data_IF_547730272927
#
_entry.id   IF_547730272927
#
_cell.length_a   1.000
_cell.length_b   1.000
_cell.length_c   1.000
_cell.angle_alpha   90.00
_cell.angle_beta   90.00
_cell.angle_gamma   90.00
#
_symmetry.space_group_name_H-M   'P 1'
#
loop_
_entity.id
_entity.type
_entity.pdbx_description
1 polymer ?
#
# COMPACT_ATOMS: atom_id res chain seq x y z
N UNK A 1 30.46 1.21 1.75
CA UNK A 1 29.03 0.87 1.54
C UNK A 1 27.92 1.60 1.14
N UNK A 2 27.33 1.10 0.44
CA UNK A 2 26.32 1.78 -0.50
C UNK A 2 25.32 2.89 0.35
N UNK A 3 25.24 3.76 0.08
CA UNK A 3 24.31 4.46 0.80
C UNK A 3 22.78 4.15 1.04
N UNK A 4 22.57 3.92 2.16
CA UNK A 4 20.96 3.31 2.36
C UNK A 4 19.61 3.88 1.62
N UNK A 5 18.72 3.31 1.00
CA UNK A 5 17.95 3.22 0.01
C UNK A 5 17.19 4.82 0.58
N UNK A 6 16.82 5.81 0.04
CA UNK A 6 15.79 6.58 0.69
C UNK A 6 14.93 6.32 1.27
N UNK A 7 14.22 5.10 0.45
CA UNK A 7 13.43 4.58 1.06
C UNK A 7 13.36 3.71 2.51
N UNK A 8 14.12 2.81 2.46
CA UNK A 8 14.59 2.11 3.94
C UNK A 8 15.04 3.39 4.95
N UNK A 9 15.77 4.59 4.71
CA UNK A 9 16.07 5.81 5.26
C UNK A 9 14.47 6.27 5.91
N UNK A 10 13.91 6.77 5.09
CA UNK A 10 12.61 7.09 5.38
C UNK A 10 11.42 5.91 6.26
N UNK A 11 11.57 4.86 6.06
CA UNK A 11 10.63 4.04 6.77
C UNK A 11 11.22 3.22 7.94
N UNK A 12 12.83 3.66 8.14
CA UNK A 12 13.11 3.39 9.68
C UNK A 12 13.51 4.56 10.39
N UNK A 13 12.67 5.67 10.02
CA UNK A 13 12.29 6.74 10.63
C UNK A 13 13.66 8.09 10.44
N UNK A 14 14.73 7.69 10.26
CA UNK A 14 16.24 8.39 9.96
C UNK A 14 16.10 9.52 8.90
N UNK A 15 15.16 8.99 7.91
CA UNK A 15 14.86 9.80 6.86
C UNK A 15 13.44 10.44 6.54
N UNK A 16 13.39 11.35 5.78
CA UNK A 16 12.63 12.04 5.23
C UNK A 16 11.28 12.32 3.53
N UNK A 17 10.37 12.23 3.55
CA UNK A 17 10.04 11.91 2.49
C UNK A 17 10.68 13.80 1.40
N UNK A 18 10.15 13.60 0.06
CA UNK A 18 10.50 14.85 -0.63
C UNK A 18 9.92 16.52 -0.28
N UNK A 19 9.31 16.33 0.71
CA UNK A 19 8.76 17.51 1.71
C UNK A 19 9.14 17.91 2.93
N UNK A 20 10.49 17.12 3.17
CA UNK A 20 11.02 16.95 5.05
C UNK A 20 10.20 16.34 5.62
N UNK A 21 9.02 16.09 5.69
CA UNK A 21 8.12 15.16 6.33
C UNK A 21 8.77 13.82 6.91
N UNK A 22 8.72 12.97 7.89
CA UNK A 22 9.12 12.23 8.54
C UNK A 22 8.23 11.18 8.56
N UNK A 23 8.41 9.81 8.51
CA UNK A 23 7.40 8.75 8.24
C UNK A 23 6.13 8.68 9.75
N UNK A 24 6.93 9.48 11.05
CA UNK A 24 5.82 9.42 12.32
C UNK A 24 5.18 10.99 12.05
N UNK A 25 5.40 12.12 11.11
CA UNK A 25 4.58 12.70 10.84
C UNK A 25 3.54 12.71 10.38
N UNK A 26 3.65 11.54 8.94
CA UNK A 26 2.56 11.53 8.00
C UNK A 26 1.84 10.47 8.87
N UNK A 27 2.04 9.29 9.60
CA UNK A 27 1.31 8.66 10.08
C UNK A 27 0.50 9.08 11.11
N UNK A 28 0.53 10.22 12.14
CA UNK A 28 -0.14 11.10 12.79
C UNK A 28 -0.92 12.22 12.10
N UNK A 29 -1.04 11.97 10.48
CA UNK A 29 -2.16 13.08 10.06
C UNK A 29 -3.64 12.63 10.42
N UNK A 30 -4.38 13.49 10.71
CA UNK A 30 -5.42 13.64 10.60
C UNK A 30 -6.24 12.87 8.62
N UNK A 31 -7.81 13.04 9.16
CA UNK A 31 -8.19 12.32 7.97
C UNK A 31 -8.52 13.70 6.89
N UNK A 32 -8.29 15.17 7.22
CA UNK A 32 -8.11 16.18 6.43
C UNK A 32 -6.93 15.97 5.59
N UNK A 33 -5.84 15.94 6.51
CA UNK A 33 -4.19 16.11 6.38
C UNK A 33 -3.77 15.05 5.13
N UNK A 34 -4.72 13.73 5.51
CA UNK A 34 -4.67 12.24 4.73
C UNK A 34 -5.69 12.53 2.98
N UNK A 35 -6.72 13.61 3.28
CA UNK A 35 -7.06 13.98 2.08
C UNK A 35 -6.33 15.03 1.48
N UNK A 36 -6.51 16.09 2.01
CA UNK A 36 -5.10 17.17 1.52
C UNK A 36 -4.09 17.29 0.78
N UNK A 37 -3.48 15.88 1.08
CA UNK A 37 -2.19 15.68 0.61
C UNK A 37 -2.01 14.34 0.24
N UNK A 38 -1.56 14.11 -0.77
CA UNK A 38 -1.18 12.93 -1.54
C UNK A 38 -0.60 12.41 -2.16
N UNK A 39 1.00 13.20 -2.45
CA UNK A 39 1.95 12.96 -2.67
C UNK A 39 3.10 12.10 -1.64
N UNK A 40 2.56 11.98 -0.19
CA UNK A 40 2.89 10.67 0.36
C UNK A 40 2.46 9.87 0.22
N UNK A 41 1.99 9.41 -0.58
CA UNK A 41 1.49 7.89 -0.44
C UNK A 41 2.27 7.15 -2.11
N UNK A 42 3.27 8.08 -2.23
CA UNK A 42 4.21 7.49 -2.73
C UNK A 42 5.45 6.68 -2.05
N UNK A 43 5.39 7.84 -1.25
CA UNK A 43 6.78 7.35 -0.16
C UNK A 43 6.68 6.11 0.93
N UNK A 44 5.25 6.02 1.52
CA UNK A 44 4.43 4.71 2.31
C UNK A 44 4.48 3.93 1.89
N UNK A 45 4.25 3.92 0.28
CA UNK A 45 4.00 2.81 -0.49
C UNK A 45 4.45 2.37 -2.19
N UNK A 46 5.58 2.41 -1.45
CA UNK A 46 6.74 2.86 -3.00
C UNK A 46 6.44 1.48 -3.86
N UNK A 47 6.46 1.37 -4.89
CA UNK A 47 6.71 0.61 -6.14
C UNK A 47 8.24 0.40 -6.92
N UNK A 48 7.72 -0.70 -8.27
CA UNK A 48 8.81 -0.80 -8.48
C UNK A 48 8.83 0.17 -9.96
N UNK A 49 7.76 0.43 -10.22
CA UNK A 49 7.45 1.08 -11.48
C UNK A 49 7.34 3.10 -10.74
N UNK A 50 7.90 3.70 -11.98
CA UNK A 50 8.00 5.42 -11.60
C UNK A 50 6.29 5.72 -11.96
N UNK A 51 6.18 6.42 -10.38
CA UNK A 51 5.08 7.10 -10.50
C UNK A 51 4.78 8.04 -11.35
N UNK A 52 3.58 8.01 -12.34
CA UNK A 52 3.38 8.44 -13.70
C UNK A 52 2.81 10.21 -13.13
N UNK A 53 2.56 10.43 -11.95
CA UNK A 53 2.61 11.92 -11.44
C UNK A 53 3.12 12.13 -10.63
N UNK A 54 4.33 11.54 -10.10
CA UNK A 54 5.46 12.13 -9.44
C UNK A 54 6.59 11.36 -10.03
N UNK A 55 7.05 11.52 -11.03
CA UNK A 55 8.23 11.18 -11.21
C UNK A 55 9.37 11.34 -10.30
N UNK A 56 9.42 11.92 -9.50
CA UNK A 56 10.48 12.44 -8.36
C UNK A 56 10.81 11.47 -7.57
N UNK A 57 9.25 10.54 -7.14
CA UNK A 57 8.90 9.90 -5.99
C UNK A 57 10.11 9.15 -6.58
N UNK A 58 10.59 7.88 -4.98
CA UNK A 58 11.89 7.02 -4.92
C UNK A 58 10.97 5.54 -5.63
N UNK A 59 11.79 5.07 -6.55
CA UNK A 59 11.18 3.30 -6.52
C UNK A 59 11.84 2.02 -5.26
N UNK A 60 11.30 1.36 -6.08
CA UNK A 60 11.64 -0.14 -5.09
C UNK A 60 12.20 -0.67 -6.55
N UNK A 61 14.20 -0.66 -5.67
CA UNK A 61 14.79 -2.19 -6.00
C UNK A 61 15.25 -2.58 -5.46
N UNK A 62 15.44 -4.29 -6.03
CA UNK A 62 16.05 -5.40 -5.14
C UNK A 62 16.89 -5.29 -3.67
N UNK A 63 17.37 -4.53 -3.61
CA UNK A 63 18.49 -4.07 -2.28
C UNK A 63 17.22 -3.51 -1.19
N UNK A 64 16.52 -2.49 -1.71
CA UNK A 64 14.99 -2.23 -1.37
C UNK A 64 14.14 -3.41 -0.83
N UNK A 65 13.64 -3.82 -1.43
CA UNK A 65 13.00 -4.70 -1.13
C UNK A 65 13.44 -6.10 -0.55
N UNK A 66 15.17 -6.47 -0.67
CA UNK A 66 15.18 -7.69 0.42
C UNK A 66 15.63 -6.89 1.69
N UNK A 67 15.55 -5.47 2.01
CA UNK A 67 15.63 -5.00 3.04
C UNK A 67 14.64 -5.46 3.80
N UNK A 68 13.06 -4.68 3.17
CA UNK A 68 12.05 -5.35 3.94
C UNK A 68 11.60 -6.30 4.41
N UNK A 69 12.08 -7.31 3.55
CA UNK A 69 12.29 -8.72 3.87
C UNK A 69 13.02 -9.32 5.00
N UNK A 70 14.42 -8.48 5.15
CA UNK A 70 15.32 -8.62 6.12
C UNK A 70 14.62 -8.51 7.73
N UNK A 71 14.16 -7.16 7.40
CA UNK A 71 13.93 -6.34 8.69
C UNK A 71 13.15 -6.11 9.13
N UNK A 72 12.33 -6.92 10.14
CA UNK A 72 10.91 -6.68 10.85
C UNK A 72 10.28 -5.43 11.18
N UNK A 73 11.36 -4.20 11.63
CA UNK A 73 11.15 -3.30 12.05
C UNK A 73 10.62 -2.11 10.87
N UNK A 74 11.10 -1.98 9.58
CA UNK A 74 10.71 -1.93 8.31
C UNK A 74 8.98 -2.35 7.90
N UNK A 75 9.04 -3.85 7.88
CA UNK A 75 7.48 -4.31 7.81
C UNK A 75 6.68 -4.04 8.76
N UNK A 76 6.82 -3.68 10.22
CA UNK A 76 6.48 -2.91 11.16
C UNK A 76 5.64 -1.93 10.59
N UNK A 77 6.69 -0.64 10.48
CA UNK A 77 7.12 0.18 9.88
C UNK A 77 5.48 0.78 8.95
N UNK A 78 5.95 0.07 7.42
CA UNK A 78 4.55 -0.16 6.71
C UNK A 78 3.26 -0.55 7.03
N UNK A 79 3.55 -1.83 8.05
CA UNK A 79 2.31 -2.27 8.41
C UNK A 79 1.10 -1.07 9.02
N UNK A 80 2.10 0.10 10.27
CA UNK A 80 1.28 0.69 10.71
C UNK A 80 0.82 1.89 9.86
N UNK A 81 1.64 2.39 8.28
CA UNK A 81 0.88 2.92 7.44
C UNK A 81 -0.29 2.75 6.73
N UNK A 82 -0.17 0.77 6.55
CA UNK A 82 -1.47 0.65 6.16
C UNK A 82 -2.24 0.72 7.02
N UNK A 83 -2.54 0.39 8.55
CA UNK A 83 -3.57 0.55 9.49
C UNK A 83 -4.15 2.32 9.72
N UNK A 84 -3.26 3.06 9.35
CA UNK A 84 -3.85 4.43 9.05
C UNK A 84 -4.34 4.61 8.00
N UNK A 85 -4.30 4.12 6.62
CA UNK A 85 -4.58 4.49 5.33
C UNK A 85 -6.13 3.35 5.49
N UNK A 86 -6.08 2.15 6.05
CA UNK A 86 -7.65 1.28 6.18
C UNK A 86 -8.46 1.89 7.05
N UNK A 87 -8.28 3.16 8.25
CA UNK A 87 -8.86 3.57 9.12
C UNK A 87 -9.23 4.84 8.43
N UNK A 88 -8.74 5.42 7.90
CA UNK A 88 -8.73 6.34 6.05
C UNK A 88 -10.33 6.15 5.61
N UNK A 89 -10.15 4.66 5.01
CA UNK A 89 -10.86 4.33 4.18
C UNK A 89 -12.35 3.78 4.75
N UNK A 90 -12.18 4.00 6.38
CA UNK A 90 -13.28 3.83 7.01
C UNK A 90 -13.35 2.02 7.36
N UNK A 91 -12.52 1.50 7.09
CA UNK A 91 -12.17 0.22 7.62
C UNK A 91 -11.44 -0.05 8.67
N UNK A 92 -11.76 -1.32 9.58
CA UNK A 92 -11.05 -1.87 11.11
C UNK A 92 -10.10 -3.21 10.31
N UNK A 93 -9.93 -3.86 11.33
CA UNK A 93 -9.23 -5.18 11.40
C UNK A 93 -10.30 -5.74 12.63
N UNK A 94 -10.64 -6.63 12.19
CA UNK A 94 -11.43 -7.81 12.57
C UNK A 94 -11.17 -8.76 13.02
N UNK A 95 -10.99 -9.64 14.51
CA UNK A 95 -10.69 -11.44 14.93
C UNK A 95 -11.55 -11.94 14.19
N UNK A 96 -11.32 -13.12 13.63
CA UNK A 96 -12.30 -13.84 13.50
C UNK A 96 -11.85 -15.74 13.41
N UNK A 97 -12.92 -16.39 13.67
CA UNK A 97 -12.22 -17.97 14.19
C UNK A 97 -11.05 -18.50 13.10
N UNK A 98 -11.28 -17.50 11.78
CA UNK A 98 -10.59 -18.31 11.15
C UNK A 98 -9.20 -17.05 10.61
N UNK A 99 -8.59 -16.04 11.54
CA UNK A 99 -7.43 -15.29 11.76
C UNK A 99 -8.30 -13.94 11.82
N UNK A 100 -7.50 -12.85 10.93
CA UNK A 100 -7.91 -11.63 10.55
C UNK A 100 -8.68 -11.54 9.37
N UNK A 101 -10.00 -10.47 9.50
CA UNK A 101 -11.09 -9.68 8.57
C UNK A 101 -10.79 -8.58 8.36
N UNK A 102 -10.96 -7.65 7.03
CA UNK A 102 -10.64 -6.43 7.00
C UNK A 102 -12.32 -6.27 6.75
N UNK A 103 -13.21 -4.94 7.87
CA UNK A 103 -14.54 -5.08 7.75
C UNK A 103 -14.87 -3.70 7.88
N UNK A 104 -15.99 -2.74 7.61
CA UNK A 104 -16.59 -1.98 7.35
C UNK A 104 -16.32 -1.68 9.28
N UNK A 105 -15.88 -0.09 9.51
CA UNK A 105 -16.12 0.25 10.61
C UNK A 105 -16.88 1.30 11.51
N UNK A 106 -16.64 1.49 12.62
CA UNK A 106 -18.10 2.86 12.71
C UNK A 106 -17.83 4.12 12.06
N UNK A 107 -16.54 4.72 11.74
CA UNK A 107 -16.28 5.47 10.90
C UNK A 107 -16.77 4.96 9.22
N UNK A 108 -17.18 4.21 8.93
CA UNK A 108 -17.43 3.45 7.40
C UNK A 108 -17.97 4.61 6.84
N UNK A 109 -19.69 5.19 7.01
CA UNK A 109 -20.16 6.11 6.36
C UNK A 109 -19.82 7.59 6.06
N UNK A 110 -18.58 8.08 7.37
CA UNK A 110 -18.28 9.13 6.64
C UNK A 110 -17.07 8.93 5.54
N UNK A 111 -16.46 7.62 5.68
CA UNK A 111 -15.25 7.78 4.95
C UNK A 111 -15.81 7.49 3.55
N UNK A 112 -16.85 6.47 3.63
CA UNK A 112 -16.81 6.20 2.24
C UNK A 112 -17.12 7.45 1.65
N UNK A 113 -18.50 7.74 1.84
CA UNK A 113 -18.49 9.41 1.26
C UNK A 113 -17.10 10.03 0.47
N UNK A 114 -16.18 10.06 0.72
CA UNK A 114 -15.13 10.68 0.75
C UNK A 114 -14.48 10.23 -1.08
N UNK A 115 -14.35 8.60 -0.53
CA UNK A 115 -13.77 7.59 -1.71
C UNK A 115 -14.50 6.72 -2.49
N UNK A 116 -15.42 6.90 -2.05
CA UNK A 116 -16.51 5.48 -2.69
C UNK A 116 -17.25 6.65 -3.46
N UNK A 117 -16.65 6.57 -4.86
CA UNK A 117 -17.45 7.94 -5.69
C UNK A 117 -16.68 7.51 -6.70
N UNK A 118 -17.57 8.02 -7.60
CA UNK A 118 -16.91 7.51 -9.71
C UNK A 118 -15.85 8.53 -9.46
N UNK A 119 -14.98 7.68 -10.08
CA UNK A 119 -13.77 8.06 -10.50
C UNK A 119 -12.96 8.83 -9.88
N UNK A 120 -12.97 8.18 -8.58
CA UNK A 120 -12.30 8.91 -7.12
C UNK A 120 -10.70 8.61 -7.31
N UNK A 121 -10.35 9.08 -7.08
CA UNK A 121 -8.25 9.14 -7.03
C UNK A 121 -7.90 7.94 -6.32
N UNK A 122 -8.59 7.68 -5.06
CA UNK A 122 -8.49 6.91 -3.80
C UNK A 122 -8.23 5.51 -4.46
N UNK A 123 -8.75 4.86 -5.57
CA UNK A 123 -9.02 4.07 -6.47
C UNK A 123 -7.43 3.67 -6.55
N UNK A 124 -6.62 4.59 -7.29
CA UNK A 124 -5.31 4.19 -7.89
C UNK A 124 -4.36 4.47 -6.49
N UNK A 125 -4.76 4.99 -5.30
CA UNK A 125 -3.94 4.74 -4.05
C UNK A 125 -4.06 3.40 -3.77
N UNK A 126 -5.21 3.18 -3.32
CA UNK A 126 -5.73 1.70 -2.93
C UNK A 126 -4.97 0.25 -3.82
N UNK A 127 -4.59 0.46 -5.10
CA UNK A 127 -3.78 -0.48 -6.18
C UNK A 127 -2.81 -0.10 -5.67
N UNK A 128 -2.19 0.51 -5.18
CA UNK A 128 -0.64 1.24 -5.12
C UNK A 128 -0.41 0.19 -3.62
N UNK A 129 -1.15 0.89 -2.62
CA UNK A 129 -1.07 0.29 -1.65
C UNK A 129 -0.87 -1.52 -1.54
N UNK A 130 -1.93 -2.01 -2.37
CA UNK A 130 -2.24 -3.20 -2.81
C UNK A 130 -1.20 -4.21 -3.43
N UNK A 131 -0.55 -3.38 -4.30
CA UNK A 131 0.94 -3.91 -4.70
C UNK A 131 2.20 -3.37 -4.11
N UNK A 132 2.28 -2.15 -3.17
CA UNK A 132 3.09 -2.17 -2.02
C UNK A 132 3.63 -3.69 -1.21
N UNK A 133 2.12 -3.43 -0.55
CA UNK A 133 2.16 -4.63 0.40
C UNK A 133 2.82 -5.81 -0.17
N UNK A 134 1.91 -6.20 -1.01
CA UNK A 134 2.59 -7.61 -1.89
C UNK A 134 3.78 -7.79 -2.13
N UNK A 135 4.50 -6.61 -2.52
CA UNK A 135 6.02 -6.50 -3.03
C UNK A 135 7.43 -6.47 -1.71
N UNK A 136 6.65 -5.67 -0.12
CA UNK A 136 7.30 -5.69 0.88
C UNK A 136 7.33 -6.64 2.03
N UNK A 137 6.52 -7.74 1.61
CA UNK A 137 6.26 -8.46 2.43
C UNK A 137 5.19 -8.87 3.34
N UNK A 138 3.96 -7.89 2.65
CA UNK A 138 2.58 -8.31 3.21
C UNK A 138 1.25 -8.97 2.87
N UNK A 139 1.86 -9.83 1.64
CA UNK A 139 0.56 -9.98 0.80
C UNK A 139 -0.25 -10.67 1.42
N UNK A 140 -0.63 -11.64 2.73
CA UNK A 140 -1.71 -11.94 3.39
C UNK A 140 -2.53 -10.64 3.95
N UNK A 141 -2.49 -9.26 4.04
CA UNK A 141 -2.71 -8.40 4.39
C UNK A 141 -3.47 -7.49 2.75
N UNK A 142 -2.78 -7.81 2.34
CA UNK A 142 -3.70 -7.50 0.87
C UNK A 142 -4.30 -8.17 0.22
N UNK A 143 -4.29 -9.29 0.52
CA UNK A 143 -4.97 -10.30 0.39
C UNK A 143 -6.57 -10.38 0.99
N UNK A 144 -6.18 -9.96 2.34
CA UNK A 144 -7.52 -9.76 2.76
C UNK A 144 -8.49 -8.40 2.91
N UNK A 145 -7.40 -7.55 2.28
CA UNK A 145 -8.19 -5.78 2.03
C UNK A 145 -9.05 -5.61 0.27
N UNK A 146 -8.38 -6.46 -0.14
CA UNK A 146 -8.61 -7.05 -1.55
C UNK A 146 -10.14 -8.01 -1.31
N UNK A 147 -9.79 -8.90 -0.54
CA UNK A 147 -11.94 -9.39 -0.25
C UNK A 147 -13.22 -8.48 0.29
N UNK A 148 -11.92 -7.39 1.56
CA UNK A 148 -13.04 -6.34 2.09
C UNK A 148 -13.82 -5.80 0.78
N UNK A 149 -12.84 -5.18 -0.63
CA UNK A 149 -12.62 -4.19 -1.75
C UNK A 149 -13.67 -5.17 -2.22
N UNK A 150 -13.64 -6.35 -2.37
CA UNK A 150 -14.62 -7.14 -3.45
C UNK A 150 -16.27 -7.28 -3.07
N UNK A 151 -16.11 -7.52 -1.64
CA UNK A 151 -17.62 -6.31 -1.13
C UNK A 151 -17.95 -5.55 -1.29
N UNK A 152 -17.09 -4.38 -1.42
CA UNK A 152 -17.80 -3.23 -1.41
C UNK A 152 -17.95 -2.95 -3.07
N UNK A 153 -17.13 -4.01 -3.89
CA UNK A 153 -17.99 -3.77 -5.28
C UNK A 153 -18.98 -4.59 -5.36
N UNK A 154 -19.47 -5.78 -4.92
CA UNK A 154 -20.83 -6.30 -5.05
C UNK A 154 -21.80 -5.54 -4.76
N UNK A 155 -21.66 -4.81 -3.33
CA UNK A 155 -22.45 -4.03 -3.35
C UNK A 155 -22.78 -2.55 -4.11
N UNK A 156 -21.57 -1.47 -4.36
CA UNK A 156 -21.32 -0.46 -5.20
C UNK A 156 -20.65 -0.83 -5.92
N UNK A 157 -21.61 -1.84 -7.51
CA UNK A 157 -20.69 -2.12 -8.71
C UNK A 157 -21.15 -0.95 -9.61
N UNK A 158 -22.12 0.51 -9.54
CA UNK A 158 -21.88 1.28 -10.37
C UNK A 158 -21.03 2.13 -9.84
N UNK A 159 -20.44 2.01 -8.82
CA UNK A 159 -18.75 3.12 -8.79
C UNK A 159 -17.56 2.36 -8.66
N UNK A 160 -17.44 1.02 -8.07
CA UNK A 160 -16.34 0.30 -8.46
C UNK A 160 -16.77 -0.38 -9.64
N UNK A 161 -15.99 0.12 -10.52
CA UNK A 161 -16.38 -1.04 -11.57
C UNK A 161 -15.77 -2.10 -12.19
N UNK A 162 -15.96 -3.35 -13.48
CA UNK A 162 -15.18 -4.20 -13.29
C UNK A 162 -13.58 -3.80 -13.95
N UNK A 163 -13.31 -2.71 -14.29
CA UNK A 163 -11.59 -2.40 -14.36
C UNK A 163 -10.93 -2.01 -13.28
N UNK A 164 -11.60 -1.32 -12.34
CA UNK A 164 -10.91 -1.30 -11.28
C UNK A 164 -10.33 -2.34 -9.77
N UNK A 165 -11.82 -3.03 -9.85
CA UNK A 165 -11.31 -4.20 -9.40
C UNK A 165 -10.50 -5.10 -9.73
N UNK A 166 -10.39 -5.11 -11.07
CA UNK A 166 -9.30 -5.63 -12.12
C UNK A 166 -8.10 -5.10 -12.25
N UNK A 167 -8.01 -4.33 -11.66
CA UNK A 167 -6.87 -3.16 -11.44
C UNK A 167 -6.27 -3.85 -9.91
N UNK A 168 -7.10 -3.84 -8.84
CA UNK A 168 -6.80 -4.73 -7.57
C UNK A 168 -6.66 -6.16 -7.47
N UNK A 169 -7.20 -6.94 -8.08
CA UNK A 169 -7.14 -8.33 -8.09
C UNK A 169 -5.48 -8.15 -8.96
N UNK A 170 -4.91 -7.77 -10.00
CA UNK A 170 -3.71 -7.47 -10.58
C UNK A 170 -2.87 -7.49 -9.52
N UNK A 171 -3.07 -6.45 -8.37
CA UNK A 171 -1.91 -5.72 -7.78
C UNK A 171 -1.53 -6.76 -7.17
N UNK A 172 -2.17 -8.18 -6.52
CA UNK A 172 -1.63 -9.07 -5.33
C UNK A 172 -0.94 -10.24 -6.41
N UNK A 173 -1.42 -10.00 -7.87
CA UNK A 173 -0.98 -11.17 -8.65
C UNK A 173 0.35 -10.93 -8.82
N UNK A 174 0.88 -9.67 -8.80
CA UNK A 174 2.59 -9.28 -9.06
C UNK A 174 3.46 -10.07 -8.14
N UNK A 175 3.54 -10.94 -7.93
CA UNK A 175 4.73 -11.59 -7.32
C UNK A 175 5.97 -11.54 -8.17
N UNK A 176 7.01 -11.34 -7.58
CA UNK A 176 8.40 -10.91 -8.63
C UNK A 176 8.50 -11.66 -10.11
N UNK A 177 8.39 -11.37 -11.20
CA UNK A 177 8.86 -11.75 -12.28
C UNK A 177 10.06 -11.97 -12.84
N UNK A 178 11.35 -12.16 -11.70
CA UNK A 178 12.60 -11.78 -12.04
C UNK A 178 13.46 -13.13 -11.16
N UNK A 179 12.72 -14.35 -10.71
CA UNK A 179 13.11 -15.23 -10.49
C UNK A 179 13.54 -16.70 -11.46
N UNK A 180 12.73 -16.37 -12.48
CA UNK A 180 12.72 -17.64 -14.03
C UNK A 180 14.33 -16.95 -14.77
N UNK A 181 15.52 -17.03 -13.94
CA UNK A 181 16.70 -17.28 -14.44
C UNK A 181 17.14 -18.63 -13.98
N UNK A 182 16.93 -19.86 -14.93
CA UNK A 182 17.60 -21.00 -14.65
C UNK A 182 18.87 -21.07 -14.51
N UNK A 183 18.98 -22.12 -13.20
CA UNK A 183 20.86 -22.46 -13.27
C UNK A 183 21.16 -23.70 -14.17
N UNK A 184 21.23 -23.39 -14.94
CA UNK A 184 22.08 -24.40 -15.95
C UNK A 184 23.35 -23.28 -17.23
N UNK A 185 24.34 -23.62 -16.65
CA UNK A 185 24.95 -24.91 -16.77
C UNK A 185 26.66 -24.62 -15.77
N UNK A 186 26.98 -25.67 -15.20
CA UNK A 186 28.69 -25.76 -15.28
C UNK A 186 28.92 -26.87 -16.19
N UNK A 187 29.76 -26.23 -17.07
CA UNK A 187 31.10 -27.38 -17.49
C UNK A 187 32.11 -26.32 -17.99
#
# INVERSE_FOLDING_TARGET
>A
MSRPSGIVAFHDGTGTDHRGRTLAEIQAFSHDDLEAHHDFIQWLFPLREQSPVNPAAPTLDDATIRAFHARPELRAALRRSFDVMLRFYGFDLRETEGGVAIAPGAGWEAAARNWLTPGNHNFLRITRILHSLTLLGHREAAVVFLAALEEVHAAHGGVIGPVTIGYWRRAIDATDNHTRRHPADRT
#
